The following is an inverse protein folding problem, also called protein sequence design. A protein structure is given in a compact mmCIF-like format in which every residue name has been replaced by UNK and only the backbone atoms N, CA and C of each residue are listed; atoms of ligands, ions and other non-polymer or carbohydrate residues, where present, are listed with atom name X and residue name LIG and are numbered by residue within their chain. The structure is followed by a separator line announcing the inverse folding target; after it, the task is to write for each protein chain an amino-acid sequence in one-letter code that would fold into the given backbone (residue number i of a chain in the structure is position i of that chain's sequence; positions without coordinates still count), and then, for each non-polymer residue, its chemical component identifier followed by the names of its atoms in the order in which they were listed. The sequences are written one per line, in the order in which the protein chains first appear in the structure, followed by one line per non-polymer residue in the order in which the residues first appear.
data_IF_203847060172
#
_entry.id   IF_203847060172
#
_cell.length_a   1.000
_cell.length_b   1.000
_cell.length_c   1.000
_cell.angle_alpha   90.00
_cell.angle_beta   90.00
_cell.angle_gamma   90.00
#
_symmetry.space_group_name_H-M   'P 1'
#
loop_
_entity.id
_entity.type
_entity.pdbx_description
1 polymer ?
#
# COMPACT_ATOMS: atom_id res chain seq x y z
N UNK A 1 10.42 16.95 21.11
CA UNK A 1 10.45 15.72 20.40
C UNK A 1 11.62 15.09 19.10
N UNK A 2 12.55 14.69 18.45
CA UNK A 2 13.57 14.67 18.02
C UNK A 2 12.96 14.29 16.81
N UNK A 3 13.94 14.82 15.96
CA UNK A 3 13.44 15.05 14.68
C UNK A 3 13.39 13.39 13.88
N UNK A 4 13.79 12.59 13.95
CA UNK A 4 13.28 11.21 13.79
C UNK A 4 12.39 10.96 14.37
N UNK A 5 12.01 11.13 15.24
CA UNK A 5 10.93 10.60 16.23
C UNK A 5 9.71 11.66 15.38
N UNK A 6 9.70 12.22 14.88
CA UNK A 6 8.87 13.47 13.90
C UNK A 6 8.33 12.56 13.11
N UNK A 7 9.49 11.98 11.79
CA UNK A 7 9.36 11.61 10.55
C UNK A 7 8.91 9.83 10.45
N UNK A 8 9.32 9.59 11.66
CA UNK A 8 8.76 8.11 11.85
C UNK A 8 7.51 8.48 12.57
N UNK A 9 6.73 8.84 13.38
CA UNK A 9 5.44 9.46 12.98
C UNK A 9 4.45 9.45 12.16
N UNK A 10 5.31 10.64 11.35
CA UNK A 10 4.92 10.80 10.03
C UNK A 10 4.70 9.36 8.98
N UNK A 11 5.80 8.44 8.72
CA UNK A 11 6.20 7.38 8.01
C UNK A 11 4.81 6.54 9.05
N UNK A 12 4.45 6.08 9.96
CA UNK A 12 3.72 5.16 10.59
C UNK A 12 2.12 5.65 10.25
N UNK A 13 1.66 6.80 9.88
CA UNK A 13 0.70 7.20 9.71
C UNK A 13 0.32 7.40 8.34
N UNK A 14 1.19 7.44 7.61
CA UNK A 14 1.36 7.45 6.07
C UNK A 14 1.12 5.50 5.88
N UNK A 15 1.63 4.95 6.44
CA UNK A 15 1.67 3.32 6.15
C UNK A 15 0.55 3.13 6.22
N UNK A 16 -0.49 3.50 8.08
CA UNK A 16 -1.87 3.22 8.17
C UNK A 16 -2.40 3.50 7.39
N UNK A 17 -2.48 4.88 6.78
CA UNK A 17 -3.33 5.45 5.51
C UNK A 17 -3.07 4.35 4.13
N UNK A 18 -2.19 4.55 3.84
CA UNK A 18 -2.16 3.20 2.63
C UNK A 18 -2.50 1.73 2.79
N UNK A 19 -2.38 1.84 4.16
CA UNK A 19 -2.94 0.16 4.56
C UNK A 19 -4.48 -0.09 4.96
N UNK A 20 -5.14 1.23 5.47
CA UNK A 20 -6.16 1.24 5.43
C UNK A 20 -7.21 1.56 4.18
N UNK A 21 -6.62 2.27 3.22
CA UNK A 21 -6.96 2.34 2.08
C UNK A 21 -7.33 0.97 1.50
N UNK A 22 -6.19 -0.29 1.35
CA UNK A 22 -5.93 -1.22 0.99
C UNK A 22 -6.90 -2.05 1.56
N UNK A 23 -7.34 -1.74 2.95
CA UNK A 23 -7.92 -3.00 4.04
C UNK A 23 -9.46 -2.66 2.90
N UNK A 24 -9.83 -1.20 2.98
CA UNK A 24 -11.13 -1.16 2.23
C UNK A 24 -11.19 -1.70 0.98
N UNK A 25 -10.53 -1.93 0.15
CA UNK A 25 -10.77 -2.43 -1.71
C UNK A 25 -10.92 -3.96 -1.16
N UNK A 26 -10.02 -4.80 -0.05
CA UNK A 26 -10.25 -5.90 -0.21
C UNK A 26 -11.32 -6.46 0.34
N UNK A 27 -11.92 -5.64 1.35
CA UNK A 27 -13.33 -5.71 2.11
C UNK A 27 -14.50 -5.67 1.48
N UNK A 28 -14.37 -4.54 0.80
CA UNK A 28 -16.20 -3.97 0.55
C UNK A 28 -16.31 -3.41 -1.01
N UNK A 29 -14.85 -2.96 -1.27
CA UNK A 29 -15.32 -2.31 -2.92
C UNK A 29 -15.43 -3.24 -3.95
N UNK A 30 -14.00 -4.26 -3.82
CA UNK A 30 -13.90 -4.59 -4.90
C UNK A 30 -15.45 -6.08 -4.85
N UNK A 31 -15.60 -6.49 -4.03
CA UNK A 31 -17.13 -7.40 -3.78
C UNK A 31 -18.42 -6.63 -4.23
N UNK A 32 -18.17 -4.92 -3.99
CA UNK A 32 -19.63 -4.23 -4.66
C UNK A 32 -19.36 -4.35 -6.07
N UNK A 33 -18.14 -4.02 -6.48
CA UNK A 33 -17.92 -4.22 -7.65
C UNK A 33 -18.12 -5.52 -8.65
N UNK A 34 -17.96 -6.36 -7.74
CA UNK A 34 -18.41 -7.69 -8.21
C UNK A 34 -19.97 -7.97 -8.13
N UNK A 35 -20.99 -7.27 -7.46
CA UNK A 35 -21.93 -7.07 -7.27
C UNK A 35 -22.61 -6.45 -8.68
N UNK A 36 -22.36 -5.75 -8.88
CA UNK A 36 -22.82 -4.70 -10.12
C UNK A 36 -22.50 -5.39 -11.27
N UNK A 37 -22.35 -6.73 -11.48
CA UNK A 37 -21.41 -6.84 -12.50
C UNK A 37 -20.25 -7.00 -13.35
N UNK A 38 -19.64 -8.17 -14.55
CA UNK A 38 -18.77 -8.04 -15.08
C UNK A 38 -18.54 -6.84 -15.54
N UNK A 39 -19.28 -6.45 -16.69
CA UNK A 39 -18.95 -5.50 -17.87
C UNK A 39 -19.17 -4.11 -17.11
N UNK A 40 -19.93 -3.91 -15.76
CA UNK A 40 -19.82 -2.64 -14.97
C UNK A 40 -18.53 -2.65 -14.23
N UNK A 41 -17.90 -4.05 -13.33
CA UNK A 41 -17.17 -3.59 -12.87
C UNK A 41 -15.72 -3.26 -13.48
N UNK A 42 -15.57 -4.08 -14.76
CA UNK A 42 -14.37 -3.85 -15.52
C UNK A 42 -14.30 -2.59 -15.81
N UNK A 43 -15.19 -1.78 -16.39
CA UNK A 43 -15.78 -0.41 -16.79
C UNK A 43 -15.24 0.58 -16.03
N UNK A 44 -15.57 0.30 -14.71
CA UNK A 44 -15.40 1.54 -13.15
C UNK A 44 -13.94 1.11 -13.11
N UNK A 45 -13.35 -0.23 -12.73
CA UNK A 45 -12.21 -0.39 -12.26
C UNK A 45 -11.11 0.16 -13.34
N UNK A 46 -11.03 -0.47 -14.89
CA UNK A 46 -10.40 0.58 -15.49
C UNK A 46 -10.39 2.02 -15.25
N UNK A 47 -11.42 3.06 -14.81
CA UNK A 47 -11.38 4.56 -14.56
C UNK A 47 -10.89 4.50 -13.61
N UNK A 48 -11.01 3.88 -12.39
CA UNK A 48 -10.26 3.85 -10.94
C UNK A 48 -8.99 3.78 -11.15
N UNK A 49 -8.23 2.72 -11.95
CA UNK A 49 -6.88 2.57 -12.38
C UNK A 49 -6.24 3.80 -13.08
N UNK A 50 -7.33 4.24 -13.89
CA UNK A 50 -6.77 5.60 -14.86
C UNK A 50 -6.29 6.90 -14.35
N UNK A 51 -7.79 7.33 -13.06
CA UNK A 51 -7.65 8.19 -12.13
C UNK A 51 -6.58 8.01 -10.95
N UNK A 52 -6.30 7.20 -10.63
CA UNK A 52 -5.18 6.98 -10.15
C UNK A 52 -3.99 7.14 -10.20
N UNK A 53 -3.15 6.26 -11.50
CA UNK A 53 -2.05 6.38 -12.15
C UNK A 53 -1.84 8.16 -12.73
N UNK A 54 -2.91 8.89 -12.95
CA UNK A 54 -2.63 10.41 -13.51
C UNK A 54 -3.17 11.12 -11.61
N UNK A 55 -3.47 10.87 -10.92
CA UNK A 55 -3.48 11.55 -9.56
C UNK A 55 -2.10 12.26 -8.92
N UNK A 56 -1.77 12.94 -8.86
CA UNK A 56 -0.08 13.45 -8.18
C UNK A 56 -0.60 13.53 -7.34
N UNK A 57 -1.46 14.11 -6.67
CA UNK A 57 -1.67 14.11 -4.99
C UNK A 57 -1.59 12.56 -4.59
N UNK A 58 -2.52 11.20 -5.15
CA UNK A 58 -2.30 10.05 -4.56
C UNK A 58 -1.39 9.30 -4.65
N UNK A 59 -0.43 9.45 -6.14
CA UNK A 59 0.94 8.80 -6.27
C UNK A 59 1.89 9.96 -5.29
N UNK A 60 1.94 11.08 -4.78
CA UNK A 60 2.53 11.66 -3.75
C UNK A 60 2.76 11.15 -2.64
N UNK A 61 1.22 11.33 -2.33
CA UNK A 61 0.83 10.37 -0.59
C UNK A 61 1.19 8.59 -0.53
N UNK A 62 1.21 7.77 -1.51
CA UNK A 62 1.24 6.60 -1.91
C UNK A 62 2.86 6.09 -1.66
N UNK A 63 3.63 7.17 -2.63
CA UNK A 63 5.17 6.57 -2.87
C UNK A 63 5.72 7.34 -1.71
N UNK A 64 5.20 8.74 -1.62
CA UNK A 64 5.48 9.41 -0.16
C UNK A 64 5.80 8.68 1.39
N UNK A 65 5.07 7.70 1.21
CA UNK A 65 4.50 6.76 2.30
C UNK A 65 5.90 5.88 2.51
N UNK A 66 6.35 5.90 1.15
CA UNK A 66 7.65 4.45 0.89
C UNK A 66 8.89 5.30 1.40
N UNK A 67 8.85 6.60 1.00
CA UNK A 67 10.21 7.26 0.84
C UNK A 67 9.76 7.90 2.01
N UNK A 68 8.80 8.07 3.09
CA UNK A 68 9.16 8.41 4.64
C UNK A 68 9.85 7.27 5.45
N UNK A 69 9.11 5.89 4.59
CA UNK A 69 9.52 4.20 5.36
C UNK A 69 11.56 4.56 4.96
N UNK A 70 11.63 4.46 4.15
CA UNK A 70 12.85 5.07 3.49
C UNK A 70 14.23 5.09 4.51
N UNK A 71 13.70 6.81 4.67
CA UNK A 71 14.54 7.87 4.80
C UNK A 71 14.16 7.48 6.44
N UNK A 72 13.44 6.52 7.34
CA UNK A 72 13.50 6.53 8.21
C UNK A 72 14.04 5.17 9.12
N UNK A 73 14.04 4.08 8.30
CA UNK A 73 15.09 2.37 7.89
C UNK A 73 16.55 3.37 7.86
N UNK A 74 17.22 4.10 6.99
CA UNK A 74 18.33 4.52 6.57
C UNK A 74 18.65 5.47 8.55
N UNK A 75 18.05 6.37 8.56
CA UNK A 75 18.33 6.94 10.03
C UNK A 75 18.27 6.48 10.91
N UNK A 76 17.41 5.30 11.52
CA UNK A 76 17.54 4.13 12.20
C UNK A 76 18.49 3.34 11.98
N UNK A 77 19.89 2.57 10.90
CA UNK A 77 20.53 2.12 10.42
C UNK A 77 21.98 2.97 11.22
N UNK A 78 21.91 4.39 10.90
CA UNK A 78 23.23 5.55 11.64
C UNK A 78 23.51 5.65 12.80
N UNK A 79 21.48 5.15 13.30
CA UNK A 79 21.36 5.49 14.68
C UNK A 79 21.38 3.81 15.59
N UNK A 80 21.69 2.70 14.58
CA UNK A 80 21.64 1.81 15.50
C UNK A 80 21.52 1.05 17.00
N UNK A 81 22.34 2.00 17.38
CA UNK A 81 22.43 1.76 19.25
C UNK A 81 21.70 2.51 19.56
N UNK A 82 20.64 3.32 19.07
CA UNK A 82 19.36 4.16 19.58
C UNK A 82 18.69 3.07 20.06
N UNK A 83 17.76 3.10 21.17
CA UNK A 83 16.80 2.53 21.26
C UNK A 83 15.27 2.14 20.23
N UNK A 84 15.31 1.28 19.82
CA UNK A 84 13.54 1.47 18.69
C UNK A 84 14.25 0.99 17.45
N UNK A 85 15.69 1.43 17.28
CA UNK A 85 16.07 0.89 15.85
C UNK A 85 15.58 0.06 14.82
N UNK A 86 15.98 -1.09 15.30
CA UNK A 86 15.50 -2.47 14.98
C UNK A 86 14.13 -2.35 14.46
N UNK A 87 13.47 -2.35 15.19
CA UNK A 87 11.46 -1.76 15.14
C UNK A 87 11.53 -0.72 13.90
N UNK A 88 12.13 0.52 13.71
CA UNK A 88 12.18 1.55 12.92
C UNK A 88 12.74 1.14 11.52
N UNK A 89 13.50 -0.50 11.48
CA UNK A 89 14.14 -0.92 9.72
C UNK A 89 12.82 -1.72 9.42
N UNK A 90 12.56 -2.61 10.93
CA UNK A 90 11.33 -3.74 10.26
C UNK A 90 10.43 -3.07 9.74
N UNK A 91 9.52 -2.45 10.21
CA UNK A 91 8.72 -0.97 9.92
C UNK A 91 9.05 -0.44 8.27
N UNK A 92 9.89 -0.06 7.87
CA UNK A 92 10.55 0.74 6.88
C UNK A 92 10.28 -0.36 5.71
N UNK A 93 11.14 -1.74 6.39
CA UNK A 93 11.39 -3.09 5.23
C UNK A 93 9.54 -3.17 4.70
N UNK A 94 8.66 -3.03 5.62
CA UNK A 94 7.15 -3.46 5.60
C UNK A 94 6.84 -2.81 4.87
N UNK A 95 6.87 -1.33 5.14
CA UNK A 95 6.77 0.33 4.33
C UNK A 95 6.93 0.07 2.42
N UNK A 96 8.28 -0.58 2.35
CA UNK A 96 9.06 -0.48 0.89
C UNK A 96 8.10 -1.54 0.43
N UNK A 97 7.88 -2.93 1.05
CA UNK A 97 7.13 -4.21 0.74
C UNK A 97 5.83 -3.49 0.17
N UNK A 98 4.96 -2.99 0.65
CA UNK A 98 3.92 -2.58 0.43
C UNK A 98 3.56 -1.65 -1.34
N UNK A 99 4.66 -1.01 -1.27
CA UNK A 99 4.93 -0.26 -2.46
C UNK A 99 5.26 -1.38 -3.40
N UNK A 100 6.30 -1.96 -3.28
CA UNK A 100 7.01 -3.00 -4.35
C UNK A 100 5.93 -4.11 -4.97
N UNK A 101 4.78 -4.76 -3.91
CA UNK A 101 3.87 -5.22 -4.60
C UNK A 101 2.67 -4.33 -5.56
N UNK A 102 2.60 -3.13 -5.03
CA UNK A 102 2.12 -2.56 -5.90
C UNK A 102 2.61 -2.64 -7.42
N UNK A 103 3.69 -2.39 -7.22
CA UNK A 103 4.34 -2.41 -8.48
C UNK A 103 4.93 -3.52 -9.65
N UNK A 104 5.10 -4.55 -8.81
CA UNK A 104 5.41 -5.56 -9.41
C UNK A 104 3.92 -7.01 -9.35
N UNK A 105 2.94 -6.53 -8.82
CA UNK A 105 1.78 -7.35 -8.87
C UNK A 105 0.48 -6.60 -9.37
N UNK A 106 0.17 -5.38 -8.57
CA UNK A 106 -1.50 -5.04 -8.99
C UNK A 106 -1.30 -4.05 -9.86
N UNK A 107 -0.09 -3.10 -10.41
CA UNK A 107 0.08 -2.51 -12.17
C UNK A 107 -0.62 -3.58 -12.78
N UNK A 108 0.85 -4.58 -13.14
CA UNK A 108 0.61 -5.48 -14.08
C UNK A 108 -0.81 -6.16 -14.39
N UNK A 109 -1.83 -6.49 -12.96
CA UNK A 109 -3.10 -7.24 -13.22
C UNK A 109 -4.11 -5.73 -13.53
N UNK A 110 -3.53 -4.09 -13.44
CA UNK A 110 -4.05 -3.56 -13.93
C UNK A 110 -4.27 -3.02 -15.03
N UNK A 111 -2.70 -3.24 -15.89
CA UNK A 111 -2.85 -2.86 -17.28
C UNK A 111 -3.03 -4.44 -17.81
N UNK A 112 -2.99 -5.48 -17.24
CA UNK A 112 -4.03 -6.62 -18.28
C UNK A 112 -5.22 -6.56 -18.19
N UNK A 113 -6.04 -6.10 -16.85
CA UNK A 113 -7.36 -6.04 -17.17
C UNK A 113 -7.92 -4.88 -18.43
N UNK A 114 -6.76 -3.84 -18.68
CA UNK A 114 -7.20 -2.63 -19.26
C UNK A 114 -7.08 -3.12 -20.90
N UNK A 115 -6.36 -4.10 -20.94
CA UNK A 115 -6.10 -4.42 -22.82
C UNK A 115 -7.07 -5.60 -22.75
N UNK A 116 -7.43 -6.49 -21.96
CA UNK A 116 -8.47 -7.26 -21.99
C UNK A 116 -9.64 -7.21 -22.45
N UNK A 117 -10.31 -8.52 -23.41
CA UNK A 117 -11.35 -8.26 -24.09
C UNK A 117 -12.73 -8.24 -22.51
N UNK A 118 -13.70 -7.42 -22.62
CA UNK A 118 -14.32 -7.63 -21.28
C UNK A 118 -15.30 -8.97 -21.33
N UNK A 119 -14.83 -9.77 -20.20
CA UNK A 119 -15.79 -10.87 -19.97
C UNK A 119 -15.91 -11.44 -18.67
N UNK A 120 -17.08 -12.18 -18.21
CA UNK A 120 -17.62 -12.27 -16.80
C UNK A 120 -15.43 -13.24 -16.55
N UNK A 121 -15.33 -14.34 -16.86
CA UNK A 121 -13.97 -14.97 -16.89
C UNK A 121 -12.38 -14.14 -16.28
N UNK A 122 -12.88 -13.21 -17.20
CA UNK A 122 -11.16 -12.05 -17.15
C UNK A 122 -11.60 -11.41 -15.63
N UNK A 123 -13.24 -11.01 -15.22
CA UNK A 123 -13.43 -9.99 -14.31
C UNK A 123 -13.30 -11.17 -12.88
N UNK A 124 -13.76 -12.37 -13.16
CA UNK A 124 -12.94 -13.48 -11.63
C UNK A 124 -11.94 -13.76 -11.52
N UNK A 125 -10.98 -14.11 -12.73
CA UNK A 125 -9.22 -14.22 -12.53
C UNK A 125 -8.62 -12.84 -12.29
N UNK A 126 -9.19 -11.72 -12.42
CA UNK A 126 -8.64 -10.18 -12.18
C UNK A 126 -9.06 -10.16 -10.13
N UNK A 127 -10.38 -10.52 -10.24
CA UNK A 127 -10.65 -10.01 -8.80
C UNK A 127 -10.00 -10.67 -8.01
N UNK A 128 -9.84 -12.11 -7.98
CA UNK A 128 -9.43 -12.98 -7.10
C UNK A 128 -7.83 -12.91 -6.92
N UNK A 129 -7.14 -12.98 -8.14
CA UNK A 129 -5.21 -12.48 -8.22
C UNK A 129 -5.60 -11.07 -7.29
N UNK A 130 -6.09 -10.33 -7.90
CA UNK A 130 -5.82 -8.23 -7.51
C UNK A 130 -6.07 -8.32 -6.05
N UNK A 131 -7.36 -9.11 -5.63
CA UNK A 131 -7.59 -9.00 -4.20
C UNK A 131 -6.60 -9.85 -2.97
N UNK A 132 -5.85 -10.88 -3.84
CA UNK A 132 -5.04 -11.68 -2.67
C UNK A 132 -3.46 -11.16 -2.88
N UNK A 133 -3.26 -9.99 -3.82
CA UNK A 133 -1.84 -8.97 -3.65
C UNK A 133 -2.37 -7.67 -3.45
N UNK A 134 -3.97 -7.50 -2.89
CA UNK A 134 -4.05 -6.11 -2.15
C UNK A 134 -4.19 -6.59 -0.78
N UNK A 135 -4.60 -7.48 -0.26
CA UNK A 135 -4.00 -8.37 1.00
C UNK A 135 -2.79 -8.12 1.84
N UNK A 136 -1.76 -8.48 0.96
CA UNK A 136 -0.42 -7.85 1.12
C UNK A 136 -0.28 -6.99 1.49
N UNK A 137 -0.56 -5.77 0.59
CA UNK A 137 -0.17 -4.60 0.63
C UNK A 137 -1.29 -3.90 1.98
N UNK A 138 -2.49 -4.59 2.31
CA UNK A 138 -2.97 -4.44 3.75
C UNK A 138 -2.31 -4.23 4.51
N UNK A 139 -1.46 -6.01 4.68
CA UNK A 139 -0.96 -6.51 5.49
C UNK A 139 0.26 -6.02 5.95
N UNK A 140 1.00 -5.45 4.79
CA UNK A 140 2.47 -4.64 5.04
C UNK A 140 2.27 -3.42 5.26
N UNK A 141 1.24 -2.42 5.08
CA UNK A 141 1.35 -0.98 5.51
C UNK A 141 0.87 -1.15 6.65
N UNK A 142 -0.34 -1.88 6.95
CA UNK A 142 -0.79 -1.69 8.67
C UNK A 142 0.55 -2.59 9.58
N UNK A 143 0.91 -3.48 9.61
CA UNK A 143 2.26 -4.17 9.99
C UNK A 143 3.43 -3.15 10.09
N UNK A 144 3.78 -2.31 9.18
CA UNK A 144 4.66 -0.86 9.05
C UNK A 144 4.29 -0.25 9.97
N UNK A 145 3.12 0.47 9.79
CA UNK A 145 2.57 1.25 11.01
C UNK A 145 2.58 0.52 12.20
N UNK A 146 2.51 -0.66 13.01
CA UNK A 146 2.53 -0.51 13.95
C UNK A 146 3.98 -0.65 14.56
N UNK A 147 4.78 -1.61 13.67
CA UNK A 147 6.44 -1.76 14.18
C UNK A 147 6.81 -0.36 14.09
N UNK A 148 6.73 0.95 13.17
CA UNK A 148 7.05 2.12 13.61
C UNK A 148 6.73 3.06 14.77
N UNK A 149 5.32 2.47 15.04
CA UNK A 149 4.92 3.18 16.46
C UNK A 149 5.78 2.38 17.45
N UNK A 150 6.11 1.54 17.25
CA UNK A 150 6.68 0.59 18.28
C UNK A 150 7.90 1.19 19.01
N UNK A 151 8.26 1.41 17.49
CA UNK A 151 10.10 1.92 17.34
C UNK A 151 9.84 3.20 17.99
N UNK A 152 8.80 3.96 17.89
CA UNK A 152 9.07 5.35 18.56
C UNK A 152 8.56 5.22 20.14
N UNK A 153 8.03 4.61 20.51
CA UNK A 153 6.97 4.34 21.90
C UNK A 153 8.56 4.30 22.47
N UNK A 154 9.49 3.49 22.11
CA UNK A 154 11.15 2.67 22.52
C UNK A 154 11.90 3.68 22.94
N UNK A 155 11.83 4.72 21.90
CA UNK A 155 12.79 5.82 22.14
C UNK A 155 12.57 7.10 23.01
#
# INVERSE_FOLDING_TARGET
MSPLTALASASALASAAAGGMMLVFSTFVMQGLDRAGPSVAIGAMRGINAEAQTSPVFLLAFFGAALLAVTVGVLAVLQWRAPGSGWLVAGAVLGVAGALVTVVANVPLNDGLDAADPSPAVWQTYLQSWVAWNHVRTVTGLAAAVLTMVGVAQR
#
